data_IF_074671348477
#
_entry.id   IF_074671348477
#
_cell.length_a   1.000
_cell.length_b   1.000
_cell.length_c   1.000
_cell.angle_alpha   90.00
_cell.angle_beta   90.00
_cell.angle_gamma   90.00
#
_symmetry.space_group_name_H-M   'P 1'
#
loop_
_entity.id
_entity.type
_entity.pdbx_description
1 polymer ?
#
# COMPACT_ATOMS: atom_id res chain seq x y z
N UNK A 1 14.24 7.96 -8.34
CA UNK A 1 13.14 7.81 -9.33
C UNK A 1 12.17 7.73 -8.48
N UNK A 2 11.65 9.32 -8.56
CA UNK A 2 10.65 10.27 -8.09
C UNK A 2 8.72 10.06 -8.62
N UNK A 3 9.21 8.81 -9.83
CA UNK A 3 8.16 8.18 -10.60
C UNK A 3 6.76 7.30 -9.77
N UNK A 4 5.73 8.19 -9.72
CA UNK A 4 4.56 7.36 -9.29
C UNK A 4 3.95 7.41 -7.97
N UNK A 5 4.51 7.65 -6.39
CA UNK A 5 3.85 8.25 -5.43
C UNK A 5 2.74 8.74 -5.65
N UNK A 6 2.42 9.88 -6.86
CA UNK A 6 0.98 10.51 -6.86
C UNK A 6 0.43 9.59 -7.38
N UNK A 7 1.40 9.00 -8.57
CA UNK A 7 -0.04 8.14 -9.38
C UNK A 7 -0.61 7.34 -8.93
N UNK A 8 -0.38 6.28 -7.87
CA UNK A 8 -1.29 5.25 -7.17
C UNK A 8 -1.99 6.14 -5.86
N UNK A 9 -2.03 7.59 -5.41
CA UNK A 9 -2.31 7.92 -4.12
C UNK A 9 -3.67 8.54 -4.49
N UNK A 10 -4.16 8.73 -5.56
CA UNK A 10 -5.57 9.12 -6.38
C UNK A 10 -6.01 7.73 -6.07
N UNK A 11 -5.41 6.62 -6.13
CA UNK A 11 -6.39 5.08 -6.16
C UNK A 11 -6.71 4.72 -4.58
N UNK A 12 -6.05 5.02 -3.83
CA UNK A 12 -6.39 5.10 -2.43
C UNK A 12 -7.71 5.75 -2.12
N UNK A 13 -8.96 4.36 -1.05
CA UNK A 13 -9.43 5.19 -0.23
C UNK A 13 -9.17 5.70 0.76
N UNK A 14 -10.05 7.50 1.64
CA UNK A 14 -9.50 7.86 2.99
C UNK A 14 -8.67 7.37 3.82
N UNK A 15 -9.40 5.89 4.44
CA UNK A 15 -9.01 5.52 5.26
C UNK A 15 -7.19 4.83 4.65
N UNK A 16 -7.43 4.33 3.58
CA UNK A 16 -6.21 3.91 3.12
C UNK A 16 -5.19 5.21 3.11
N UNK A 17 -5.24 6.64 2.87
CA UNK A 17 -4.62 7.03 2.93
C UNK A 17 -3.84 7.51 4.42
N UNK A 18 -4.83 8.12 5.50
CA UNK A 18 -4.13 7.67 6.59
C UNK A 18 -3.07 6.52 7.29
N UNK A 19 -3.68 5.35 6.96
CA UNK A 19 -2.50 4.03 7.18
C UNK A 19 -1.48 4.24 6.14
N UNK A 20 -1.05 4.71 5.04
CA UNK A 20 -0.42 4.74 4.06
C UNK A 20 0.54 6.09 4.70
N UNK A 21 -0.18 6.81 5.43
CA UNK A 21 0.87 7.86 5.86
C UNK A 21 1.62 7.42 7.08
N UNK A 22 0.67 7.01 7.87
CA UNK A 22 1.29 6.07 9.73
C UNK A 22 2.41 5.28 9.23
N UNK A 23 2.85 4.28 7.68
CA UNK A 23 3.60 3.18 7.94
C UNK A 23 4.45 4.12 6.82
N UNK A 24 4.53 5.61 6.14
CA UNK A 24 5.59 6.27 5.61
C UNK A 24 6.53 6.43 6.97
N UNK A 25 6.28 6.78 7.93
CA UNK A 25 6.95 7.66 9.14
C UNK A 25 8.12 5.96 9.85
N UNK A 26 7.54 4.70 9.12
CA UNK A 26 8.31 3.79 10.04
C UNK A 26 9.03 3.42 8.19
N UNK A 27 9.15 3.77 7.18
CA UNK A 27 10.03 3.48 6.34
C UNK A 27 9.40 3.13 5.11
N UNK A 28 7.93 2.74 4.95
CA UNK A 28 7.58 1.69 4.10
C UNK A 28 7.11 2.70 2.90
N UNK A 29 7.10 2.41 1.57
CA UNK A 29 7.27 3.09 0.36
C UNK A 29 5.77 2.36 -0.14
N UNK A 30 5.02 3.09 -0.61
CA UNK A 30 3.81 2.55 -1.54
C UNK A 30 4.14 2.21 -2.73
N UNK A 31 4.15 0.80 -3.33
CA UNK A 31 4.91 0.22 -4.60
C UNK A 31 3.45 0.15 -5.28
N UNK A 32 2.39 -0.14 -5.11
CA UNK A 32 1.16 -0.06 -6.32
C UNK A 32 0.17 -0.30 -5.38
N UNK A 33 -0.75 0.35 -5.78
CA UNK A 33 -2.51 -0.31 -5.34
C UNK A 33 -3.50 -0.96 -6.31
N UNK A 34 -3.66 -2.01 -5.96
CA UNK A 34 -4.24 -3.37 -6.66
C UNK A 34 -5.85 -3.12 -6.63
N UNK A 35 -6.39 -3.01 -7.61
CA UNK A 35 -8.40 -3.17 -7.60
C UNK A 35 -8.67 -4.76 -7.52
N UNK A 36 -8.99 -5.16 -6.41
CA UNK A 36 -9.77 -6.02 -6.08
C UNK A 36 -10.98 -6.19 -6.15
N UNK A 37 -11.68 -7.00 -6.28
CA UNK A 37 -13.49 -7.24 -6.38
C UNK A 37 -14.07 -6.14 -4.98
N UNK A 38 -13.58 -6.40 -3.86
CA UNK A 38 -13.44 -5.80 -2.54
C UNK A 38 -13.12 -4.34 -2.63
N UNK A 39 -12.43 -3.46 -3.47
CA UNK A 39 -12.25 -2.27 -3.15
C UNK A 39 -10.35 -2.47 -3.53
N UNK A 40 -9.51 -1.12 -3.28
CA UNK A 40 -8.33 -1.15 -3.67
C UNK A 40 -7.36 -1.89 -2.31
N UNK A 41 -6.73 -2.63 -2.89
CA UNK A 41 -5.70 -3.16 -1.95
C UNK A 41 -4.39 -2.24 -2.36
N UNK A 42 -4.03 -1.66 -1.29
CA UNK A 42 -2.38 -0.89 -1.28
C UNK A 42 -1.39 -1.97 -0.97
N UNK A 43 -0.19 -2.11 -1.45
CA UNK A 43 0.98 -2.65 -1.29
C UNK A 43 2.15 -1.81 -1.08
N UNK A 44 2.84 -1.76 -0.07
CA UNK A 44 4.28 -1.23 0.61
C UNK A 44 5.13 -2.03 0.73
N UNK A 45 6.31 -1.41 0.94
CA UNK A 45 7.50 -2.20 1.20
C UNK A 45 8.35 -1.42 1.75
N UNK A 46 9.01 -1.85 3.04
CA UNK A 46 10.17 -1.59 3.96
C UNK A 46 11.32 -2.12 3.48
N UNK A 47 12.13 -2.05 2.93
CA UNK A 47 12.95 -3.15 2.58
C UNK A 47 13.11 -4.51 2.33
N UNK A 48 12.99 -5.69 2.94
CA UNK A 48 12.39 -6.75 2.78
C UNK A 48 11.29 -7.21 3.18
N UNK A 49 10.66 -6.34 4.13
CA UNK A 49 8.74 -5.85 4.64
C UNK A 49 8.06 -5.87 4.01
N UNK A 50 7.31 -6.65 3.38
CA UNK A 50 5.64 -5.72 2.69
C UNK A 50 4.80 -6.07 3.89
N UNK A 51 3.69 -4.88 3.68
CA UNK A 51 2.56 -4.72 4.13
C UNK A 51 1.44 -4.13 3.15
N UNK A 52 0.47 -4.80 3.26
CA UNK A 52 -0.76 -5.04 2.78
C UNK A 52 -2.00 -3.70 3.40
N UNK A 53 -2.64 -2.83 2.80
CA UNK A 53 -3.81 -2.18 3.35
C UNK A 53 -5.11 -2.54 2.82
N UNK A 54 -6.00 -2.89 3.20
CA UNK A 54 -7.25 -3.27 2.53
C UNK A 54 -8.30 -1.54 2.61
N UNK A 55 -8.76 -1.72 1.75
CA UNK A 55 -10.30 -0.26 1.93
C UNK A 55 -10.54 0.10 2.60
N UNK A 56 -10.46 -0.53 3.86
CA UNK A 56 -11.01 -0.21 5.30
C UNK A 56 -9.98 0.54 5.89
N UNK A 57 -8.78 0.42 5.65
CA UNK A 57 -7.54 1.16 6.58
C UNK A 57 -6.95 0.03 7.27
N UNK A 58 -7.02 -1.24 6.96
CA UNK A 58 -6.90 -2.30 7.94
C UNK A 58 -5.07 -2.77 7.67
N UNK A 59 -4.13 -2.81 8.28
CA UNK A 59 -2.93 -2.97 8.03
C UNK A 59 -2.56 -4.89 8.33
N UNK A 60 -2.10 -5.21 7.41
CA UNK A 60 -1.58 -6.45 7.05
C UNK A 60 0.12 -6.41 7.21
N UNK A 61 0.89 -6.46 8.55
CA UNK A 61 2.24 -6.72 7.77
C UNK A 61 3.22 -7.78 7.62
N UNK A 62 2.63 -8.87 7.52
CA UNK A 62 2.37 -10.36 6.93
C UNK A 62 1.84 -10.73 5.86
N UNK A 63 1.60 -9.65 5.07
CA UNK A 63 0.52 -10.40 4.16
C UNK A 63 1.20 -11.49 2.82
N UNK A 64 0.27 -12.55 2.84
CA UNK A 64 0.49 -13.49 1.57
C UNK A 64 0.80 -13.03 -0.27
N UNK A 65 1.42 -11.79 -0.09
CA UNK A 65 1.73 -11.01 -1.13
C UNK A 65 3.02 -11.77 -2.07
N UNK A 66 2.82 -12.41 -3.01
CA UNK A 66 3.97 -13.02 -4.36
C UNK A 66 4.06 -12.33 -5.33
N UNK A 67 5.22 -10.91 -5.29
CA UNK A 67 5.89 -10.03 -5.88
C UNK A 67 6.27 -11.06 -7.38
N UNK A 68 5.33 -10.75 -8.40
CA UNK A 68 6.29 -11.78 -9.91
C UNK A 68 6.80 -10.54 -10.65
N UNK A 69 7.55 -10.96 -11.17
CA UNK A 69 8.20 -10.05 -12.46
C UNK A 69 7.68 -9.94 -13.31
#
# INVERSE_FOLDING_TARGET
MDKDIHFFWDDLSLAQKFSVAELQRFGYDLLFVRHIANGSLAVLAAGSKMAAIDVDGQIDTEPRVVLRH
#
